data_IF_298923437341
#
_entry.id   IF_298923437341
#
_cell.length_a   1.000
_cell.length_b   1.000
_cell.length_c   1.000
_cell.angle_alpha   90.00
_cell.angle_beta   90.00
_cell.angle_gamma   90.00
#
_symmetry.space_group_name_H-M   'P 1'
#
loop_
_entity.id
_entity.type
_entity.pdbx_description
1 polymer ?
#
# COMPACT_ATOMS: atom_id res chain seq x y z
N UNK A 1 23.03 0.14 13.30
CA UNK A 1 23.22 -0.51 12.04
C UNK A 1 22.14 -0.09 11.03
N UNK A 2 23.06 -0.06 9.92
CA UNK A 2 22.36 0.40 8.67
C UNK A 2 21.45 -0.28 8.45
N UNK A 3 20.36 0.04 8.06
CA UNK A 3 18.93 -1.28 8.00
C UNK A 3 18.94 -1.33 6.54
N UNK A 4 18.77 -2.74 6.35
CA UNK A 4 17.99 -3.13 4.78
C UNK A 4 17.44 -2.38 4.19
N UNK A 5 17.74 -1.59 2.51
CA UNK A 5 17.32 -0.99 1.89
C UNK A 5 15.98 -2.16 1.64
N UNK A 6 14.54 -1.53 1.33
CA UNK A 6 13.74 -2.17 1.14
C UNK A 6 13.79 -2.08 -0.42
N UNK A 7 13.02 -3.05 -1.18
CA UNK A 7 13.12 -3.48 -2.34
C UNK A 7 11.85 -2.87 -3.08
N UNK A 8 11.71 -1.93 -3.73
CA UNK A 8 10.80 -0.94 -3.97
C UNK A 8 10.87 -0.82 -6.25
N UNK A 9 9.47 -1.24 -6.74
CA UNK A 9 9.71 -1.15 -8.00
C UNK A 9 8.30 -1.30 -8.23
N UNK A 10 8.20 -1.18 -9.38
CA UNK A 10 6.36 -1.08 -10.16
C UNK A 10 6.28 -2.33 -10.55
N UNK A 11 4.80 -2.48 -10.19
CA UNK A 11 3.78 -3.49 -10.02
C UNK A 11 4.42 -4.73 -8.62
N UNK A 12 5.14 -4.08 -8.08
CA UNK A 12 5.54 -5.15 -6.67
C UNK A 12 4.59 -5.15 -5.85
N UNK A 13 4.56 -6.62 -5.66
CA UNK A 13 3.77 -7.20 -4.16
C UNK A 13 3.96 -7.28 -2.71
N UNK A 14 3.57 -6.91 -2.14
CA UNK A 14 3.92 -6.85 -0.60
C UNK A 14 3.01 -7.55 0.46
N UNK A 15 3.01 -8.79 1.33
CA UNK A 15 2.41 -8.50 2.50
C UNK A 15 2.88 -8.10 3.47
N UNK A 16 2.53 -6.50 4.34
CA UNK A 16 2.43 -5.72 4.91
C UNK A 16 1.90 -6.26 6.02
N UNK A 17 2.36 -5.97 7.42
CA UNK A 17 2.12 -6.34 8.80
C UNK A 17 2.57 -4.51 9.35
N UNK A 18 1.59 -4.36 10.61
CA UNK A 18 2.34 -3.15 11.56
C UNK A 18 1.47 -3.34 12.62
N UNK A 19 2.39 -3.60 13.69
CA UNK A 19 1.81 -4.04 15.10
C UNK A 19 1.94 -3.03 16.05
N UNK A 20 0.43 -2.79 17.24
CA UNK A 20 0.60 -1.97 17.66
C UNK A 20 1.98 -1.86 19.18
N UNK A 21 2.42 -0.45 19.21
CA UNK A 21 3.40 -0.58 20.25
C UNK A 21 3.21 -1.27 21.41
N UNK A 22 4.06 -1.90 22.08
CA UNK A 22 4.23 -2.70 23.26
C UNK A 22 3.23 -4.22 22.96
N UNK A 23 2.78 -4.41 21.96
CA UNK A 23 1.57 -5.12 21.28
C UNK A 23 -0.01 -4.89 21.55
N UNK A 24 0.35 -3.73 22.19
CA UNK A 24 -1.47 -2.83 22.41
C UNK A 24 -2.04 -2.91 21.34
N UNK A 25 -3.38 -2.59 21.67
CA UNK A 25 -4.61 -2.26 20.83
C UNK A 25 -4.53 -0.96 19.75
N UNK A 26 -4.31 -1.94 18.40
CA UNK A 26 -4.21 -0.02 17.50
C UNK A 26 -5.53 -0.06 16.86
N UNK A 27 -7.40 -0.80 17.47
CA UNK A 27 -8.13 -0.34 17.10
C UNK A 27 -8.70 -0.84 18.39
N UNK A 28 -9.53 0.63 19.17
CA UNK A 28 -10.17 0.01 20.74
C UNK A 28 -11.94 0.18 19.78
N UNK A 29 -12.36 0.77 19.03
CA UNK A 29 -13.49 0.71 18.32
C UNK A 29 -13.70 0.57 16.87
N UNK A 30 -15.23 0.39 16.40
CA UNK A 30 -15.36 -0.25 15.27
C UNK A 30 -15.28 1.31 14.43
N UNK A 31 -15.34 2.29 14.88
CA UNK A 31 -15.11 3.84 14.31
C UNK A 31 -13.71 4.07 14.27
N UNK A 32 -12.09 3.38 14.94
CA UNK A 32 -11.57 3.19 15.07
C UNK A 32 -10.66 2.66 13.52
N UNK A 33 -11.44 1.36 13.49
CA UNK A 33 -11.51 0.28 12.40
C UNK A 33 -11.85 1.11 10.85
N UNK A 34 -12.86 1.75 10.94
CA UNK A 34 -13.38 2.60 9.73
C UNK A 34 -12.95 3.87 9.49
N UNK A 35 -11.83 4.67 10.68
CA UNK A 35 -11.26 5.37 10.42
C UNK A 35 -9.79 4.79 9.44
N UNK A 36 -9.25 3.82 9.89
CA UNK A 36 -8.40 2.89 9.06
C UNK A 36 -8.76 2.70 7.98
N UNK A 37 -9.96 2.53 7.35
CA UNK A 37 -10.24 2.15 5.94
C UNK A 37 -10.10 2.99 5.11
N UNK A 38 -10.85 4.24 5.59
CA UNK A 38 -10.84 5.54 4.80
C UNK A 38 -9.67 5.91 4.81
N UNK A 39 -8.38 6.04 5.44
CA UNK A 39 -7.13 6.78 5.67
C UNK A 39 -6.67 5.49 4.44
N UNK A 40 -6.61 4.21 4.68
CA UNK A 40 -6.08 3.03 3.42
C UNK A 40 -6.80 4.39 1.85
N UNK A 41 -7.99 4.39 2.05
CA UNK A 41 -8.47 4.80 0.38
C UNK A 41 -7.88 5.63 -0.07
N UNK A 42 -7.90 6.82 0.82
CA UNK A 42 -7.23 7.98 0.87
C UNK A 42 -5.27 7.52 0.07
N UNK A 43 -5.06 6.95 0.71
CA UNK A 43 -3.78 6.11 0.68
C UNK A 43 -3.78 6.09 -0.89
N UNK A 44 -4.41 4.71 -1.53
CA UNK A 44 -4.51 4.42 -2.47
C UNK A 44 -4.67 4.70 -3.66
N UNK A 45 -5.58 5.71 -3.33
CA UNK A 45 -6.22 7.16 -4.69
C UNK A 45 -4.86 7.76 -4.45
N UNK A 46 -4.26 8.13 -3.69
CA UNK A 46 -2.44 9.00 -3.79
C UNK A 46 -1.66 8.22 -4.34
N UNK A 47 -1.73 6.93 -4.08
CA UNK A 47 -0.20 6.32 -4.33
C UNK A 47 -0.80 4.94 -5.29
N UNK A 48 -2.06 5.07 -6.14
CA UNK A 48 -1.95 4.06 -6.46
C UNK A 48 -1.80 2.93 -6.43
N UNK A 49 -2.11 2.55 -4.98
CA UNK A 49 -1.90 1.02 -4.90
C UNK A 49 -3.36 0.48 -5.15
N UNK A 50 -3.17 -0.86 -5.59
CA UNK A 50 -4.41 -2.16 -5.83
C UNK A 50 -4.47 -2.92 -4.52
N UNK A 51 -5.54 -3.33 -3.73
CA UNK A 51 -5.11 -4.04 -2.43
C UNK A 51 -5.89 -4.93 -3.03
N UNK A 52 -5.12 -6.45 -2.57
CA UNK A 52 -5.72 -7.98 -3.39
C UNK A 52 -6.36 -8.53 -1.84
N UNK A 53 -5.89 -8.69 -0.58
CA UNK A 53 -6.61 -8.61 1.00
C UNK A 53 -6.51 -7.66 1.98
N UNK A 54 -7.18 -7.78 3.03
CA UNK A 54 -6.45 -7.30 4.03
C UNK A 54 -6.96 -7.63 4.94
N UNK A 55 -6.81 -7.42 6.29
CA UNK A 55 -7.52 -7.85 7.83
C UNK A 55 -6.83 -7.30 8.64
N UNK A 56 -8.31 -6.46 9.53
CA UNK A 56 -7.54 -5.60 10.54
C UNK A 56 -7.49 -6.82 12.12
N UNK A 57 -6.67 -7.16 13.02
CA UNK A 57 -6.96 -7.60 13.78
C UNK A 57 -7.13 -6.75 14.85
N UNK A 58 -6.89 -7.16 16.48
CA UNK A 58 -7.04 -6.42 17.19
C UNK A 58 -5.76 -5.08 17.25
N UNK A 59 -4.67 -5.85 17.57
CA UNK A 59 -3.71 -4.78 18.10
C UNK A 59 -2.59 -4.76 16.68
N UNK A 60 -3.17 -5.42 15.02
CA UNK A 60 -2.10 -5.43 13.98
C UNK A 60 -3.55 -5.69 12.91
N UNK A 61 -2.45 -5.14 11.77
CA UNK A 61 -3.42 -4.77 9.87
C UNK A 61 -2.37 -6.12 9.62
N UNK A 62 -2.93 -6.76 8.64
CA UNK A 62 -2.31 -7.68 7.29
C UNK A 62 -3.21 -6.93 6.44
N UNK A 63 -1.84 -6.72 5.45
CA UNK A 63 -2.60 -5.59 3.90
C UNK A 63 -1.77 -6.58 2.94
N UNK A 64 -2.07 -6.98 2.03
CA UNK A 64 -1.52 -7.95 0.62
C UNK A 64 -2.14 -6.62 -0.48
N UNK A 65 -1.09 -5.72 -1.16
CA UNK A 65 -0.69 -4.66 -1.65
C UNK A 65 0.17 -4.58 -2.89
N UNK A 66 -0.45 -4.31 -4.10
CA UNK A 66 0.94 -4.28 -5.16
C UNK A 66 0.99 -2.25 -5.24
N UNK A 67 2.05 -2.07 -5.20
CA UNK A 67 2.12 -0.76 -5.44
C UNK A 67 2.98 -1.02 -6.96
N UNK A 68 1.89 -0.03 -7.61
CA UNK A 68 2.20 0.21 -9.04
C UNK A 68 2.94 1.12 -9.25
N UNK A 69 3.21 1.79 -9.19
CA UNK A 69 4.65 3.05 -8.96
C UNK A 69 5.38 2.24 -8.43
N UNK A 70 5.50 1.62 -7.41
CA UNK A 70 6.98 1.09 -6.21
C UNK A 70 7.30 2.36 -5.24
N UNK A 71 5.71 2.84 -4.37
CA UNK A 71 5.98 3.60 -3.76
C UNK A 71 5.16 3.61 -2.43
N UNK A 72 5.73 2.31 -2.05
CA UNK A 72 5.25 1.43 -0.78
C UNK A 72 5.33 2.41 0.42
N UNK A 73 7.05 2.32 0.99
CA UNK A 73 7.57 3.75 1.76
C UNK A 73 6.27 4.69 2.05
N UNK A 74 6.40 5.48 0.85
CA UNK A 74 5.50 6.68 1.05
C UNK A 74 4.21 6.56 1.54
N UNK A 75 3.54 5.45 0.82
CA UNK A 75 2.30 5.47 1.02
C UNK A 75 1.90 4.77 2.89
N UNK A 76 2.70 3.81 2.88
CA UNK A 76 2.57 3.14 4.25
C UNK A 76 3.25 4.57 5.41
N UNK A 77 4.16 5.33 5.14
CA UNK A 77 4.38 6.27 5.82
C UNK A 77 2.91 7.44 6.39
N UNK A 78 2.45 7.69 4.70
CA UNK A 78 0.91 8.55 5.48
C UNK A 78 0.17 7.44 5.93
N UNK A 79 -0.18 6.66 5.45
CA UNK A 79 -1.37 5.29 6.23
C UNK A 79 -1.13 5.11 7.91
N UNK A 80 -0.01 4.76 8.21
CA UNK A 80 0.49 5.01 9.68
C UNK A 80 0.48 5.96 10.41
N UNK A 81 0.93 7.11 9.72
CA UNK A 81 0.98 8.70 10.34
C UNK A 81 -0.21 9.05 10.23
N UNK A 82 -0.85 9.65 9.46
CA UNK A 82 -2.76 9.72 9.51
C UNK A 82 -3.23 9.02 10.34
N UNK A 83 -3.72 8.09 10.36
CA UNK A 83 -3.99 6.61 11.47
C UNK A 83 -3.83 7.10 12.90
N UNK A 84 -2.39 7.29 13.03
CA UNK A 84 -1.54 7.57 14.29
C UNK A 84 -2.46 8.66 15.14
N UNK A 85 -2.56 9.84 14.21
CA UNK A 85 -2.89 10.75 14.38
C UNK A 85 -4.43 11.28 14.96
N UNK A 86 -5.04 10.53 13.97
CA UNK A 86 -6.53 10.48 14.32
C UNK A 86 -7.18 9.41 15.10
N UNK A 87 -6.37 8.38 15.80
CA UNK A 87 -6.69 7.76 17.14
C UNK A 87 -6.12 8.44 18.06
N UNK A 88 -4.90 9.21 17.97
CA UNK A 88 -4.14 9.96 19.38
C UNK A 88 -5.29 10.86 19.38
N UNK A 89 -5.86 11.58 18.19
CA UNK A 89 -6.95 12.46 18.38
C UNK A 89 -8.30 12.28 19.58
N UNK A 90 -8.49 11.08 18.79
CA UNK A 90 -9.72 10.26 19.47
C UNK A 90 -9.83 9.68 20.79
N UNK A 91 -9.11 9.66 21.18
CA UNK A 91 -8.16 9.06 22.76
C UNK A 91 -7.55 9.54 23.42
N UNK A 92 -7.41 11.02 23.00
CA UNK A 92 -6.69 11.57 24.15
C UNK A 92 -5.15 11.28 24.13
N UNK A 93 -4.18 10.37 23.53
CA UNK A 93 -3.34 10.18 23.39
C UNK A 93 -1.82 10.77 23.57
N UNK A 94 -1.25 10.38 23.25
CA UNK A 94 0.10 11.20 22.42
C UNK A 94 1.02 9.78 22.12
N UNK A 95 2.31 10.60 21.38
CA UNK A 95 3.15 9.46 21.15
C UNK A 95 2.79 8.01 20.37
N UNK A 96 3.55 7.49 19.97
CA UNK A 96 3.65 6.09 18.63
C UNK A 96 2.68 4.98 19.11
N UNK A 97 1.47 5.07 17.87
CA UNK A 97 0.41 3.93 17.93
C UNK A 97 1.56 2.84 17.85
N UNK A 98 1.99 2.48 16.89
CA UNK A 98 2.72 1.43 16.26
C UNK A 98 4.16 1.36 16.91
N UNK A 99 4.85 -0.10 17.01
CA UNK A 99 6.12 -0.62 17.27
C UNK A 99 7.26 0.10 16.55
N UNK A 100 7.09 1.00 15.60
CA UNK A 100 7.94 1.38 14.46
C UNK A 100 7.46 1.13 12.92
N UNK A 101 8.20 0.70 12.39
CA UNK A 101 8.14 0.50 10.78
C UNK A 101 6.93 -0.90 10.63
N UNK A 102 6.60 -0.38 9.61
CA UNK A 102 5.79 -1.42 8.99
C UNK A 102 6.97 -2.76 8.86
N UNK A 103 6.70 -3.98 8.49
CA UNK A 103 7.09 -4.63 8.10
C UNK A 103 6.39 -5.44 6.65
N UNK A 104 7.33 -5.51 5.23
CA UNK A 104 7.16 -6.25 4.50
C UNK A 104 7.80 -6.99 3.92
N UNK A 105 7.22 -8.01 3.18
CA UNK A 105 7.53 -8.93 2.85
C UNK A 105 7.58 -9.49 0.99
N UNK A 106 8.60 -9.13 0.10
CA UNK A 106 8.41 -9.23 -1.45
C UNK A 106 7.37 -10.27 -1.86
N UNK A 107 6.63 -10.59 -2.31
CA UNK A 107 5.64 -11.47 -2.98
C UNK A 107 6.07 -11.50 -4.34
N UNK A 108 6.59 -12.98 -5.07
CA UNK A 108 6.11 -13.10 -6.51
C UNK A 108 4.44 -13.47 -6.56
N UNK A 109 3.78 -13.03 -7.07
CA UNK A 109 2.35 -12.52 -7.67
C UNK A 109 1.87 -13.89 -7.43
N UNK A 110 2.49 -14.73 -8.75
CA UNK A 110 2.10 -15.72 -9.65
C UNK A 110 2.04 -16.29 -9.23
N UNK A 111 3.15 -17.03 -7.78
CA UNK A 111 3.10 -18.08 -7.05
C UNK A 111 2.20 -17.48 -5.66
N UNK A 112 1.89 -17.02 -5.10
CA UNK A 112 1.51 -16.84 -3.62
C UNK A 112 0.38 -15.84 -3.19
N UNK A 113 -0.25 -15.11 -4.65
CA UNK A 113 -1.02 -14.13 -4.46
C UNK A 113 -2.78 -14.73 -3.81
N UNK A 114 -3.10 -16.19 -4.38
CA UNK A 114 -4.31 -16.84 -3.87
C UNK A 114 -3.55 -17.36 -2.40
N UNK A 115 -2.88 -17.83 -2.09
CA UNK A 115 -2.11 -18.15 -0.67
C UNK A 115 -2.20 -17.61 0.22
N UNK A 116 -1.79 -16.28 0.05
CA UNK A 116 -1.41 -15.44 0.86
C UNK A 116 -2.78 -14.31 0.95
N UNK A 117 -4.00 -13.92 -0.08
CA UNK A 117 -5.15 -13.41 0.16
C UNK A 117 -5.87 -14.70 1.23
N UNK A 118 -5.86 -16.07 0.69
CA UNK A 118 -6.62 -16.91 1.58
C UNK A 118 -5.93 -16.73 3.65
N UNK A 119 -4.39 -17.04 3.58
CA UNK A 119 -3.81 -16.58 4.79
C UNK A 119 -4.72 -15.09 5.58
N UNK A 120 -4.41 -14.34 4.66
CA UNK A 120 -4.87 -12.61 5.13
C UNK A 120 -6.00 -12.90 5.92
N UNK A 121 -6.73 -13.23 5.14
CA UNK A 121 -8.47 -13.16 5.54
C UNK A 121 -8.28 -14.54 6.59
N UNK A 122 -8.27 -15.97 6.65
CA UNK A 122 -8.06 -16.71 7.72
C UNK A 122 -7.74 -16.17 9.12
N UNK A 123 -6.91 -15.04 9.29
CA UNK A 123 -6.29 -14.64 10.57
C UNK A 123 -7.12 -14.59 11.29
N UNK A 124 -8.62 -14.24 11.49
CA UNK A 124 -9.32 -14.03 12.87
C UNK A 124 -9.44 -15.19 13.21
N UNK A 125 -10.21 -16.47 12.30
CA UNK A 125 -10.71 -17.96 12.78
C UNK A 125 -9.26 -18.17 13.78
N UNK A 126 -8.25 -18.35 12.97
CA UNK A 126 -6.60 -19.01 13.36
C UNK A 126 -6.05 -18.06 14.69
N UNK A 127 -6.45 -16.83 15.03
CA UNK A 127 -6.56 -16.26 16.09
C UNK A 127 -7.90 -16.56 17.26
N UNK A 128 -8.55 -17.63 16.58
CA UNK A 128 -9.78 -17.89 18.07
C UNK A 128 -10.68 -16.43 18.25
N UNK A 129 -10.89 -15.31 17.28
CA UNK A 129 -11.45 -13.81 17.63
C UNK A 129 -12.30 -14.73 17.39
N UNK A 130 -13.04 -15.45 15.91
CA UNK A 130 -14.19 -15.64 15.77
C UNK A 130 -14.67 -16.98 15.46
N UNK A 131 -15.54 -17.64 15.04
CA UNK A 131 -15.92 -18.76 15.04
C UNK A 131 -16.41 -19.14 13.33
N UNK A 132 -16.54 -18.20 12.65
CA UNK A 132 -16.96 -17.45 11.19
C UNK A 132 -16.50 -16.93 10.58
N UNK A 133 -16.01 -16.74 9.89
CA UNK A 133 -15.52 -15.80 8.82
C UNK A 133 -16.45 -14.42 8.57
N UNK A 134 -17.62 -14.60 8.41
CA UNK A 134 -18.95 -13.67 8.30
C UNK A 134 -19.18 -13.08 9.08
N UNK A 135 -18.10 -13.22 10.78
CA UNK A 135 -18.72 -12.25 12.03
C UNK A 135 -17.58 -11.42 12.18
N UNK A 136 -16.76 -11.84 11.57
CA UNK A 136 -15.64 -10.84 10.99
C UNK A 136 -15.51 -9.59 9.76
N UNK A 137 -16.23 -8.64 9.96
CA UNK A 137 -16.49 -7.63 8.94
C UNK A 137 -15.04 -6.85 8.59
N UNK A 138 -13.97 -6.69 9.25
CA UNK A 138 -13.03 -6.32 9.32
C UNK A 138 -11.82 -6.97 8.84
N UNK A 139 -12.06 -7.02 7.53
CA UNK A 139 -11.27 -7.88 6.24
C UNK A 139 -11.96 -7.63 5.39
N UNK A 140 -11.50 -8.46 4.36
CA UNK A 140 -11.20 -8.15 2.67
C UNK A 140 -12.33 -9.57 2.48
N UNK A 141 -12.58 -10.52 3.25
CA UNK A 141 -13.68 -11.52 3.07
C UNK A 141 -15.15 -11.19 2.53
N UNK A 142 -15.64 -10.28 3.26
CA UNK A 142 -16.83 -9.65 2.68
C UNK A 142 -16.71 -9.25 1.45
N UNK A 143 -16.31 -8.55 1.53
CA UNK A 143 -15.98 -7.81 0.04
C UNK A 143 -16.60 -8.62 -1.25
N UNK A 144 -15.01 -10.00 -1.04
CA UNK A 144 -14.93 -10.66 -1.98
C UNK A 144 -15.89 -12.17 -2.03
N UNK A 145 -16.39 -12.15 -1.22
CA UNK A 145 -17.01 -13.34 -0.69
C UNK A 145 -18.85 -12.37 -1.33
N UNK A 146 -19.39 -11.10 -1.81
CA UNK A 146 -19.79 -10.82 -2.39
C UNK A 146 -21.20 -10.02 -1.23
N UNK A 147 -20.79 -10.16 0.18
CA UNK A 147 -21.34 -9.93 1.30
C UNK A 147 -21.63 -8.40 1.66
N UNK A 148 -20.66 -7.69 0.92
CA UNK A 148 -20.40 -6.11 0.88
C UNK A 148 -20.06 -5.49 -0.71
N UNK A 149 -20.47 -4.61 -0.62
CA UNK A 149 -19.93 -3.65 -2.09
C UNK A 149 -18.46 -3.47 -1.90
N UNK A 150 -17.15 -4.05 -2.76
CA UNK A 150 -16.29 -3.54 -2.88
C UNK A 150 -15.58 -2.11 -3.30
N UNK A 151 -14.50 -1.76 -2.26
CA UNK A 151 -14.23 -0.20 -2.22
C UNK A 151 -13.28 -0.55 -3.43
N UNK A 152 -13.75 0.70 -4.17
CA UNK A 152 -12.75 0.75 -5.47
C UNK A 152 -11.08 0.37 -5.67
N UNK A 153 -10.48 0.15 -4.31
CA UNK A 153 -9.07 0.24 -3.94
C UNK A 153 -8.64 -1.35 -4.19
N UNK A 154 -9.74 -2.09 -3.73
CA UNK A 154 -9.91 -3.52 -3.34
C UNK A 154 -9.96 -4.43 -4.44
N UNK A 155 -9.04 -4.83 -5.32
CA UNK A 155 -8.98 -5.61 -6.70
C UNK A 155 -9.72 -6.90 -6.71
N UNK A 156 -11.53 -7.10 -6.05
CA UNK A 156 -12.09 -8.32 -5.87
C UNK A 156 -12.35 -8.90 -7.26
N UNK A 157 -12.35 -8.66 -8.72
CA UNK A 157 -12.33 -8.53 -9.79
C UNK A 157 -11.34 -9.77 -10.36
N UNK A 158 -10.38 -9.12 -10.58
CA UNK A 158 -9.04 -9.66 -10.58
C UNK A 158 -8.62 -10.72 -9.80
N UNK A 159 -8.85 -10.83 -8.53
CA UNK A 159 -9.09 -11.89 -7.82
C UNK A 159 -9.78 -13.08 -8.38
N UNK A 160 -11.01 -12.67 -8.32
CA UNK A 160 -12.55 -13.55 -8.60
C UNK A 160 -11.59 -13.81 -9.68
N UNK A 161 -11.56 -13.60 -10.97
CA UNK A 161 -11.35 -13.99 -11.89
C UNK A 161 -10.28 -15.20 -12.32
N UNK A 162 -9.49 -15.41 -11.23
CA UNK A 162 -8.28 -16.27 -11.11
C UNK A 162 -9.44 -17.94 -10.43
N UNK A 163 -10.68 -17.80 -10.36
CA UNK A 163 -11.59 -19.13 -9.67
C UNK A 163 -12.20 -19.48 -10.59
N UNK A 164 -13.02 -18.32 -11.63
CA UNK A 164 -14.17 -18.66 -12.99
C UNK A 164 -14.39 -17.08 -13.35
N UNK A 165 -14.61 -17.65 -14.74
CA UNK A 165 -15.32 -16.24 -15.46
C UNK A 165 -16.87 -15.97 -15.26
N UNK A 166 -17.74 -16.73 -14.39
CA UNK A 166 -18.58 -16.65 -13.95
C UNK A 166 -18.42 -16.09 -12.51
N UNK A 167 -19.56 -14.80 -12.20
CA UNK A 167 -19.19 -14.16 -11.11
C UNK A 167 -19.48 -15.21 -9.81
N UNK A 168 -20.92 -15.73 -10.01
CA UNK A 168 -21.23 -16.51 -8.98
C UNK A 168 -20.41 -17.66 -8.66
N UNK A 169 -20.05 -18.32 -9.95
CA UNK A 169 -19.33 -19.93 -9.51
C UNK A 169 -17.77 -19.22 -8.77
N UNK A 170 -17.35 -17.95 -9.57
CA UNK A 170 -16.07 -17.65 -8.27
C UNK A 170 -16.43 -17.26 -7.01
N UNK A 171 -17.72 -17.00 -6.64
CA UNK A 171 -17.53 -16.35 -4.92
C UNK A 171 -17.47 -17.73 -4.45
N UNK A 172 -18.44 -18.60 -5.02
CA UNK A 172 -18.83 -20.16 -4.08
C UNK A 172 -17.50 -20.94 -4.48
N UNK A 173 -16.57 -20.31 -5.38
CA UNK A 173 -14.94 -21.43 -5.43
C UNK A 173 -13.65 -20.93 -4.77
N UNK A 174 -14.73 -19.31 -4.60
CA UNK A 174 -12.95 -18.32 -3.92
C UNK A 174 -13.22 -18.96 -2.00
N UNK A 175 -14.75 -19.01 -2.12
CA UNK A 175 -15.29 -19.22 -0.49
C UNK A 175 -14.80 -20.72 0.17
N UNK A 176 -14.90 -21.97 -1.10
CA UNK A 176 -14.61 -23.19 -1.06
C UNK A 176 -12.91 -22.50 -0.47
N UNK A 177 -12.14 -22.26 -1.38
CA UNK A 177 -10.63 -22.05 -1.51
C UNK A 177 -9.95 -21.72 -0.17
N UNK A 178 -10.83 -20.36 0.42
CA UNK A 178 -10.24 -19.59 1.54
C UNK A 178 -10.93 -21.00 2.63
N UNK A 179 -11.99 -21.78 3.09
CA UNK A 179 -12.38 -22.68 3.66
C UNK A 179 -11.28 -23.94 4.18
N UNK A 180 -10.57 -24.20 2.82
CA UNK A 180 -9.58 -25.45 2.64
C UNK A 180 -8.45 -25.16 3.24
N UNK A 181 -7.91 -23.79 3.43
CA UNK A 181 -7.21 -23.20 3.97
C UNK A 181 -6.99 -23.23 5.85
N UNK A 182 -8.07 -24.06 6.59
CA UNK A 182 -8.23 -23.98 7.55
C UNK A 182 -7.25 -24.92 7.73
N UNK A 183 -6.47 -25.06 9.36
CA UNK A 183 -5.61 -25.97 9.56
C UNK A 183 -4.44 -25.79 9.18
N UNK A 184 -4.22 -25.40 7.53
CA UNK A 184 -3.28 -25.36 6.94
C UNK A 184 -1.95 -24.46 7.73
N UNK A 185 -0.19 -24.93 7.60
CA UNK A 185 0.39 -23.74 8.06
C UNK A 185 0.93 -22.33 7.91
N UNK A 186 0.69 -21.34 8.23
CA UNK A 186 1.35 -20.43 7.45
C UNK A 186 2.09 -20.30 6.37
N UNK A 187 2.03 -19.42 5.34
CA UNK A 187 2.59 -19.51 4.17
C UNK A 187 3.74 -18.87 4.49
N UNK A 188 3.61 -18.02 5.57
CA UNK A 188 5.26 -16.94 5.85
C UNK A 188 5.96 -18.02 6.95
N UNK A 189 5.92 -19.21 6.75
CA UNK A 189 6.90 -19.96 6.72
C UNK A 189 8.16 -20.30 6.06
N UNK A 190 7.42 -20.30 4.46
CA UNK A 190 8.58 -20.18 3.34
C UNK A 190 9.34 -18.57 3.25
N UNK A 191 8.95 -18.06 4.12
CA UNK A 191 9.64 -16.54 3.56
C UNK A 191 11.24 -16.91 4.18
N UNK A 192 11.80 -16.65 2.89
CA UNK A 192 13.38 -16.55 3.05
C UNK A 192 13.95 -15.18 3.74
N UNK A 193 14.84 -14.76 4.66
CA UNK A 193 15.15 -13.77 5.45
C UNK A 193 14.09 -12.65 5.90
N UNK A 194 13.14 -13.52 6.20
CA UNK A 194 12.08 -12.33 6.42
C UNK A 194 11.92 -11.25 5.81
N UNK A 195 12.26 -11.37 4.45
CA UNK A 195 11.68 -10.59 2.99
C UNK A 195 11.58 -10.99 1.75
N UNK A 196 11.29 -12.58 1.51
CA UNK A 196 11.34 -12.58 0.08
C UNK A 196 10.05 -13.65 0.11
N UNK A 197 9.30 -14.30 -0.24
CA UNK A 197 8.35 -15.05 -0.18
C UNK A 197 8.41 -15.15 -2.24
N UNK A 198 8.93 -16.34 -2.83
CA UNK A 198 8.83 -16.75 -4.34
C UNK A 198 9.88 -18.28 -4.02
N UNK A 199 10.18 -18.23 -5.29
CA UNK A 199 10.77 -19.61 -5.91
C UNK A 199 12.21 -18.70 -5.80
N UNK A 200 13.28 -20.10 -5.92
CA UNK A 200 14.90 -19.90 -6.11
C UNK A 200 15.29 -18.44 -7.58
N UNK A 201 14.80 -18.97 -8.02
CA UNK A 201 15.20 -18.00 -9.90
C UNK A 201 14.63 -16.60 -9.29
N UNK A 202 13.30 -16.24 -8.42
CA UNK A 202 12.69 -14.99 -7.81
C UNK A 202 13.97 -14.67 -6.60
N UNK A 203 13.99 -15.65 -5.81
CA UNK A 203 15.14 -15.41 -4.62
C UNK A 203 16.24 -14.88 -5.33
N UNK A 204 16.71 -15.40 -6.44
CA UNK A 204 18.28 -15.23 -7.11
C UNK A 204 18.18 -13.55 -7.71
N UNK A 205 17.14 -13.35 -8.40
CA UNK A 205 17.58 -11.86 -9.35
C UNK A 205 16.88 -11.03 -8.45
N UNK A 206 16.78 -11.13 -7.22
CA UNK A 206 16.45 -9.68 -5.88
C UNK A 206 17.86 -10.09 -4.71
N UNK A 207 18.37 -11.20 -4.56
CA UNK A 207 19.76 -11.13 -4.51
C UNK A 207 21.03 -10.38 -4.66
N UNK A 208 21.01 -10.16 -6.04
CA UNK A 208 22.00 -9.76 -6.67
C UNK A 208 22.04 -8.35 -6.54
N UNK A 209 20.57 -7.55 -6.19
CA UNK A 209 20.65 -5.94 -6.69
C UNK A 209 20.71 -5.55 -5.18
N UNK A 210 21.85 -6.11 -3.92
CA UNK A 210 22.08 -5.44 -2.94
C UNK A 210 23.10 -4.29 -2.91
N UNK A 211 23.72 -4.32 -4.30
CA UNK A 211 24.62 -2.41 -4.43
C UNK A 211 23.48 -1.78 -4.53
N UNK A 212 23.46 -1.10 -3.25
CA UNK A 212 22.01 0.53 -2.76
C UNK A 212 22.89 1.52 -3.95
N UNK A 213 23.67 1.51 -4.77
CA UNK A 213 23.72 2.29 -5.60
C UNK A 213 23.28 1.56 -6.99
N UNK A 214 23.59 0.46 -7.25
CA UNK A 214 22.60 -0.29 -8.84
C UNK A 214 21.41 -0.31 -8.25
N UNK A 215 20.90 -0.74 -7.69
CA UNK A 215 19.43 -0.83 -7.02
C UNK A 215 18.96 0.44 -7.14
N UNK A 216 19.13 1.77 -6.64
CA UNK A 216 18.72 3.19 -7.02
C UNK A 216 19.22 3.66 -8.67
N UNK A 217 19.95 3.30 -9.23
CA UNK A 217 20.44 3.27 -10.64
C UNK A 217 19.15 2.64 -11.32
N UNK A 218 19.01 1.34 -11.43
CA UNK A 218 18.08 0.43 -11.88
C UNK A 218 16.50 0.85 -11.57
N UNK A 219 16.09 1.50 -10.24
CA UNK A 219 14.72 1.69 -10.35
C UNK A 219 14.43 3.30 -10.91
N UNK A 220 15.78 4.28 -10.55
CA UNK A 220 15.35 5.56 -11.16
C UNK A 220 15.60 5.19 -12.91
N UNK A 221 16.29 4.49 -13.39
CA UNK A 221 16.65 3.99 -14.64
C UNK A 221 14.78 3.08 -15.57
N UNK A 222 14.67 2.53 -14.93
CA UNK A 222 13.03 2.05 -14.78
C UNK A 222 11.80 3.11 -14.32
N UNK A 223 11.96 3.94 -13.75
CA UNK A 223 11.42 4.32 -13.73
C UNK A 223 11.23 5.72 -14.89
N UNK A 224 12.53 6.22 -15.69
CA UNK A 224 12.62 6.65 -16.85
C UNK A 224 12.40 6.20 -17.66
N UNK A 225 12.36 4.83 -17.74
CA UNK A 225 11.56 4.43 -18.98
C UNK A 225 10.29 4.24 -19.07
N UNK A 226 9.35 4.81 -18.50
CA UNK A 226 8.07 4.23 -18.14
C UNK A 226 7.50 5.96 -17.48
N UNK A 227 8.04 7.07 -17.09
CA UNK A 227 7.89 8.19 -17.02
C UNK A 227 8.49 9.34 -18.08
N UNK A 228 7.43 10.08 -18.70
CA UNK A 228 7.19 11.36 -19.32
C UNK A 228 8.82 11.76 -19.39
N UNK A 229 9.34 12.36 -20.34
CA UNK A 229 10.76 13.15 -20.25
C UNK A 229 10.77 14.56 -19.91
N UNK A 230 11.29 14.78 -19.62
CA UNK A 230 11.06 16.48 -18.71
C UNK A 230 10.90 17.40 -20.20
N UNK A 231 11.13 16.94 -21.01
CA UNK A 231 10.64 17.95 -22.37
C UNK A 231 8.83 17.65 -22.24
N UNK A 232 8.25 16.06 -22.54
CA UNK A 232 7.13 16.48 -22.55
C UNK A 232 6.10 16.79 -21.13
N UNK A 233 7.03 16.77 -19.75
CA UNK A 233 6.35 17.85 -18.81
C UNK A 233 6.37 19.06 -19.08
N UNK A 234 7.70 19.64 -19.23
CA UNK A 234 7.48 20.74 -19.90
C UNK A 234 6.47 21.40 -20.65
N UNK A 235 5.90 20.80 -21.90
CA UNK A 235 4.85 20.33 -23.00
C UNK A 235 4.00 20.35 -22.35
N UNK A 236 3.65 20.01 -21.21
CA UNK A 236 2.11 19.20 -20.97
C UNK A 236 1.17 20.74 -20.25
N UNK A 237 2.23 20.90 -18.92
CA UNK A 237 2.25 22.14 -18.01
C UNK A 237 2.38 23.39 -19.11
N UNK A 238 1.64 24.72 -18.90
CA UNK A 238 1.87 25.79 -18.93
C UNK A 238 2.02 26.70 -18.13
N UNK A 239 2.45 26.19 -16.55
CA UNK A 239 3.52 26.66 -15.76
C UNK A 239 4.68 25.74 -15.25
N UNK A 240 5.65 26.45 -16.06
CA UNK A 240 6.77 25.46 -15.21
C UNK A 240 6.91 25.18 -14.04
N UNK A 241 6.46 26.03 -12.89
CA UNK A 241 6.85 25.19 -11.53
C UNK A 241 6.28 23.86 -11.41
N UNK A 242 5.08 24.49 -11.94
CA UNK A 242 3.99 22.99 -11.93
C UNK A 242 4.68 21.43 -12.44
N UNK A 243 5.12 21.69 -13.69
CA UNK A 243 6.11 20.64 -14.65
C UNK A 243 7.40 20.30 -14.06
N UNK A 244 7.93 20.95 -13.27
CA UNK A 244 8.66 20.30 -12.37
C UNK A 244 8.47 20.13 -11.26
N UNK A 245 7.08 20.23 -10.56
CA UNK A 245 7.03 19.92 -9.29
C UNK A 245 6.14 18.31 -9.73
N UNK A 246 5.31 18.26 -10.78
CA UNK A 246 5.16 17.18 -11.09
C UNK A 246 6.26 15.90 -11.69
N UNK A 247 7.00 16.27 -12.55
CA UNK A 247 8.41 15.57 -12.76
C UNK A 247 9.45 14.67 -11.58
N UNK A 248 9.15 15.99 -10.53
CA UNK A 248 10.00 15.21 -9.36
C UNK A 248 8.46 14.48 -8.81
N UNK A 249 7.35 14.51 -8.39
CA UNK A 249 6.92 13.96 -7.52
C UNK A 249 6.60 12.05 -8.39
N UNK A 250 6.69 12.00 -10.12
CA UNK A 250 6.96 11.07 -10.21
C UNK A 250 8.03 10.45 -10.07
N UNK A 251 8.87 10.77 -9.47
CA UNK A 251 9.96 10.32 -8.63
C UNK A 251 11.39 9.64 -9.66
N UNK A 252 11.31 9.56 -10.77
CA UNK A 252 12.23 9.48 -12.24
C UNK A 252 13.43 10.11 -12.04
N UNK A 253 13.12 11.68 -11.81
CA UNK A 253 14.30 12.63 -11.63
C UNK A 253 14.69 13.60 -10.38
N UNK A 254 15.91 13.40 -10.06
CA UNK A 254 16.46 14.55 -9.01
C UNK A 254 16.29 16.26 -9.21
N UNK A 255 15.95 16.80 -7.97
CA UNK A 255 15.74 18.25 -8.38
C UNK A 255 17.24 18.83 -9.08
N UNK A 256 18.04 18.41 -8.65
CA UNK A 256 19.38 19.05 -9.37
C UNK A 256 19.10 18.40 -11.01
N UNK A 257 18.62 17.81 -12.16
CA UNK A 257 18.49 17.06 -13.01
C UNK A 257 17.30 17.51 -13.43
N UNK A 258 16.09 18.15 -12.96
CA UNK A 258 14.90 18.97 -13.28
C UNK A 258 15.23 20.61 -13.87
N UNK A 259 16.57 20.86 -12.31
CA UNK A 259 16.88 21.95 -12.18
C UNK A 259 17.51 22.40 -13.89
N UNK A 260 18.66 21.43 -13.99
CA UNK A 260 19.45 21.26 -15.05
C UNK A 260 18.73 21.41 -16.54
N UNK A 261 17.53 20.81 -16.53
CA UNK A 261 16.75 21.08 -17.94
C UNK A 261 16.32 21.83 -17.72
N UNK A 262 15.17 22.70 -16.59
CA UNK A 262 14.55 23.69 -16.81
C UNK A 262 15.75 25.11 -16.93
N UNK A 263 16.35 24.72 -16.96
CA UNK A 263 17.76 25.76 -17.13
C UNK A 263 17.74 26.53 -15.40
N UNK A 264 17.35 25.99 -14.37
CA UNK A 264 17.10 26.40 -13.24
C UNK A 264 18.11 26.15 -12.01
N UNK A 265 18.35 26.74 -10.64
CA UNK A 265 19.04 25.94 -9.58
C UNK A 265 17.84 25.07 -9.09
N UNK A 266 18.51 23.95 -8.61
CA UNK A 266 17.66 22.83 -7.69
C UNK A 266 16.64 23.50 -6.24
N UNK A 267 17.28 24.99 -6.31
CA UNK A 267 16.44 25.50 -5.12
C UNK A 267 15.20 26.01 -5.78
N UNK A 268 15.02 26.31 -6.98
CA UNK A 268 13.86 27.10 -7.60
C UNK A 268 12.74 25.34 -7.75
N UNK A 269 13.16 24.22 -8.36
CA UNK A 269 12.74 22.90 -8.09
C UNK A 269 11.92 23.08 -7.05
N UNK A 270 13.15 23.23 -5.84
CA UNK A 270 12.48 22.71 -4.52
C UNK A 270 10.87 23.72 -4.11
N UNK A 271 11.32 24.82 -4.21
CA UNK A 271 10.31 25.73 -3.88
C UNK A 271 9.28 25.82 -4.35
N UNK A 272 9.00 25.45 -6.03
CA UNK A 272 7.71 24.99 -6.35
C UNK A 272 7.06 23.59 -6.37
N UNK A 273 7.76 22.58 -6.29
CA UNK A 273 7.37 21.17 -4.91
C UNK A 273 6.83 21.63 -3.92
N UNK A 274 7.08 22.65 -3.08
CA UNK A 274 6.79 22.56 -2.10
C UNK A 274 4.94 23.49 -2.09
N UNK A 275 5.21 24.89 -3.15
CA UNK A 275 3.83 25.41 -3.20
C UNK A 275 2.86 24.14 -3.96
N UNK A 276 3.32 23.50 -4.79
CA UNK A 276 2.30 22.36 -5.86
C UNK A 276 2.00 21.56 -4.42
N UNK A 277 3.09 21.22 -3.61
CA UNK A 277 1.87 20.48 -2.03
C UNK A 277 1.31 21.27 -1.37
N UNK A 278 1.63 22.49 -1.09
CA UNK A 278 0.57 23.09 -0.35
C UNK A 278 -0.38 23.44 -0.71
N UNK A 279 -0.49 23.92 -1.80
CA UNK A 279 -1.98 23.78 -3.19
C UNK A 279 -2.69 22.97 -3.25
N UNK A 280 -2.17 21.65 -3.61
CA UNK A 280 -2.71 20.29 -3.74
C UNK A 280 -3.18 20.04 -2.62
N UNK A 281 -1.99 20.38 -1.22
CA UNK A 281 -3.52 19.68 0.07
C UNK A 281 -4.79 21.03 0.36
N UNK A 282 -4.59 22.20 0.36
CA UNK A 282 -5.47 22.95 -0.20
C UNK A 282 -6.97 22.77 -0.92
N UNK A 283 -6.84 22.35 -1.67
CA UNK A 283 -7.48 21.75 -2.93
C UNK A 283 -8.00 20.88 -1.88
N UNK A 284 -7.46 19.98 -1.87
CA UNK A 284 -8.08 18.35 -1.05
C UNK A 284 -8.93 18.71 -0.12
N UNK A 285 -8.61 19.51 0.68
CA UNK A 285 -9.09 20.06 1.92
C UNK A 285 -10.71 20.69 1.73
N UNK A 286 -10.55 21.55 0.85
CA UNK A 286 -11.53 22.26 -0.33
C UNK A 286 -12.63 21.53 -0.40
N UNK A 287 -12.39 20.25 -1.41
CA UNK A 287 -12.96 19.43 -1.58
C UNK A 287 -14.21 18.33 -0.24
N UNK A 288 -13.13 18.21 0.65
CA UNK A 288 -13.52 17.61 1.76
C UNK A 288 -14.66 18.89 2.60
N UNK A 289 -14.38 19.75 2.58
CA UNK A 289 -15.36 20.78 3.55
C UNK A 289 -16.83 21.27 2.40
N UNK A 290 -16.71 20.69 0.65
CA UNK A 290 -18.20 21.04 -0.15
C UNK A 290 -18.65 19.64 0.22
N UNK A 291 -18.48 18.81 0.61
CA UNK A 291 -18.98 17.47 0.92
C UNK A 291 -19.92 16.92 2.50
N UNK A 292 -19.27 18.35 3.36
CA UNK A 292 -19.89 18.89 4.69
C UNK A 292 -21.40 18.84 4.19
N UNK A 293 -22.80 18.01 4.35
CA UNK A 293 -23.68 18.73 4.59
C UNK A 293 -23.75 20.12 5.96
N UNK A 294 -24.88 21.12 4.90
CA UNK A 294 -24.88 21.80 6.02
C UNK A 294 -26.01 21.75 7.14
N UNK A 295 -25.55 21.45 8.17
CA UNK A 295 -26.59 21.58 9.14
C UNK A 295 -28.07 22.45 9.18
#
# INVERSE_FOLDING_TARGET
MARPLRLEFPGAVYHVTSRGDRREDVFLSDDDRSDWLEVLGLVCARFNWVVHAFCQMTNHYHLLVETVDGNLSGGMRQLNGLYTQRFNRRHSLVGHLFQGRYKAILVQKEAYLLELTRYVVLNPLRAKLVESLEDWRWSSYPFTTGQEAPPSWLDTDGLLGQFAANRGEALERYGQFVMAGEGLPSPMLATRHQLLLGDQAFEGRHRQTRNAEDLREVSRAHRRSIALSLDEYRARHADRDQAMAEAYLCGAYTMAEIGRHFAVHYMTVSRAVRKFEQDRKKMIVAVIVKQAPAE
#
